data_IF_559040294497
#
_entry.id   IF_559040294497
#
_cell.length_a   1.000
_cell.length_b   1.000
_cell.length_c   1.000
_cell.angle_alpha   90.00
_cell.angle_beta   90.00
_cell.angle_gamma   90.00
#
_symmetry.space_group_name_H-M   'P 1'
#
loop_
_entity.id
_entity.type
_entity.pdbx_description
1 polymer ?
#
# COMPACT_ATOMS: atom_id res chain seq x y z
N UNK A 1 -51.85 -18.87 -2.21
CA UNK A 1 -51.03 -18.99 -1.39
C UNK A 1 -49.43 -19.14 -2.45
N UNK A 2 -49.36 -19.52 -3.28
CA UNK A 2 -48.21 -19.61 -4.84
C UNK A 2 -47.34 -18.50 -4.56
N UNK A 3 -48.09 -17.09 -4.85
CA UNK A 3 -47.14 -15.18 -4.87
C UNK A 3 -46.44 -15.46 -3.44
N UNK A 4 -46.89 -15.78 -2.53
CA UNK A 4 -46.49 -15.18 -1.05
C UNK A 4 -45.26 -16.31 -0.90
N UNK A 5 -44.68 -17.26 -1.30
CA UNK A 5 -43.48 -18.32 -1.39
C UNK A 5 -42.81 -17.37 -2.40
N UNK A 6 -43.32 -16.93 -3.66
CA UNK A 6 -42.24 -16.53 -4.28
C UNK A 6 -41.38 -14.98 -4.05
N UNK A 7 -42.00 -14.00 -3.34
CA UNK A 7 -41.61 -12.91 -2.63
C UNK A 7 -40.74 -13.12 -1.71
N UNK A 8 -41.13 -14.06 -0.80
CA UNK A 8 -40.32 -14.50 0.53
C UNK A 8 -38.34 -15.12 -0.37
N UNK A 9 -37.97 -16.01 -1.51
CA UNK A 9 -37.07 -16.89 -2.29
C UNK A 9 -37.06 -15.51 -2.74
N UNK A 10 -37.05 -14.21 -3.78
CA UNK A 10 -36.53 -13.62 -4.14
C UNK A 10 -35.53 -13.21 -3.45
N UNK A 11 -35.88 -12.44 -2.03
CA UNK A 11 -34.14 -11.98 -1.56
C UNK A 11 -33.78 -12.66 -0.68
N UNK A 12 -33.65 -14.16 -0.79
CA UNK A 12 -33.36 -15.20 -0.50
C UNK A 12 -32.09 -15.54 -1.85
N UNK A 13 -32.82 -15.57 -2.70
CA UNK A 13 -31.90 -16.14 -4.19
C UNK A 13 -31.32 -14.91 -4.56
N UNK A 14 -31.62 -13.48 -4.17
CA UNK A 14 -30.72 -12.12 -4.73
C UNK A 14 -29.86 -11.80 -3.67
N UNK A 15 -30.07 -12.68 -2.52
CA UNK A 15 -28.92 -12.58 -1.28
C UNK A 15 -28.18 -13.14 -1.72
N UNK A 16 -28.49 -14.63 -2.10
CA UNK A 16 -27.41 -15.62 -2.21
C UNK A 16 -26.73 -15.23 -3.19
N UNK A 17 -27.08 -14.81 -4.62
CA UNK A 17 -26.83 -14.55 -5.61
C UNK A 17 -25.33 -13.48 -5.42
N UNK A 18 -26.02 -12.72 -4.60
CA UNK A 18 -24.79 -10.92 -4.17
C UNK A 18 -23.96 -11.80 -3.44
N UNK A 19 -23.83 -12.80 -2.64
CA UNK A 19 -23.03 -13.64 -1.28
C UNK A 19 -22.22 -14.13 -2.92
N UNK A 20 -23.03 -15.02 -3.84
CA UNK A 20 -21.36 -15.75 -4.74
C UNK A 20 -20.96 -15.10 -5.79
N UNK A 21 -21.48 -13.78 -5.91
CA UNK A 21 -20.78 -12.83 -6.94
C UNK A 21 -19.65 -11.82 -6.65
N UNK A 22 -20.01 -11.91 -5.15
CA UNK A 22 -18.46 -10.49 -4.61
C UNK A 22 -17.79 -11.48 -4.90
N UNK A 23 -17.18 -11.28 -6.01
CA UNK A 23 -15.58 -11.95 -5.97
C UNK A 23 -14.54 -11.36 -5.28
N UNK A 24 -13.36 -11.50 -4.54
CA UNK A 24 -12.35 -10.81 -3.53
C UNK A 24 -11.65 -10.76 -5.53
N UNK A 25 -11.19 -9.08 -4.87
CA UNK A 25 -10.17 -8.46 -5.87
C UNK A 25 -9.39 -9.22 -6.10
N UNK A 26 -8.95 -9.24 -7.59
CA UNK A 26 -7.90 -9.62 -7.65
C UNK A 26 -6.53 -9.57 -7.15
N UNK A 27 -5.55 -10.50 -7.09
CA UNK A 27 -4.30 -10.52 -6.15
C UNK A 27 -2.99 -10.38 -7.68
N UNK A 28 -1.86 -9.31 -7.47
CA UNK A 28 -1.14 -9.27 -7.86
C UNK A 28 0.34 -9.43 -7.41
N UNK A 29 1.57 -9.17 -7.56
CA UNK A 29 2.75 -9.23 -7.31
C UNK A 29 3.33 -7.77 -7.10
N UNK A 30 3.67 -7.13 -5.92
CA UNK A 30 4.16 -6.54 -6.37
C UNK A 30 5.63 -5.91 -6.92
N UNK A 31 6.00 -5.32 -7.73
CA UNK A 31 7.50 -5.20 -8.83
C UNK A 31 8.22 -4.45 -7.82
N UNK A 32 9.33 -4.64 -8.50
CA UNK A 32 10.59 -3.95 -8.18
C UNK A 32 10.63 -2.77 -8.71
N UNK A 33 10.49 -1.77 -8.09
CA UNK A 33 10.71 0.21 -8.48
C UNK A 33 11.74 0.22 -8.04
N UNK A 34 12.60 0.63 -7.23
CA UNK A 34 13.82 0.75 -6.32
C UNK A 34 14.79 1.28 -7.43
N UNK A 35 15.61 2.51 -7.60
CA UNK A 35 16.55 2.78 -8.45
C UNK A 35 15.73 3.10 -10.01
N UNK A 36 14.53 2.94 -10.43
CA UNK A 36 13.96 3.32 -11.32
C UNK A 36 13.48 5.23 -11.17
N UNK A 37 12.99 5.59 -12.41
CA UNK A 37 12.16 6.99 -11.98
C UNK A 37 11.10 6.97 -12.09
N UNK A 38 10.50 8.20 -11.33
CA UNK A 38 9.47 8.60 -11.26
C UNK A 38 7.96 7.99 -12.19
N UNK A 39 8.43 8.39 -13.34
CA UNK A 39 7.46 7.73 -14.25
C UNK A 39 7.35 6.67 -14.40
N UNK A 40 8.68 6.05 -14.74
CA UNK A 40 9.18 4.42 -15.14
C UNK A 40 7.93 3.48 -13.69
N UNK A 41 8.51 3.85 -12.17
CA UNK A 41 7.86 3.47 -11.30
C UNK A 41 6.58 3.70 -11.18
N UNK A 42 5.76 4.81 -11.41
CA UNK A 42 4.50 4.68 -12.07
C UNK A 42 3.77 4.09 -13.00
N UNK A 43 4.40 3.63 -14.20
CA UNK A 43 3.94 2.84 -15.35
C UNK A 43 3.66 1.75 -14.94
N UNK A 44 5.13 1.04 -14.09
CA UNK A 44 5.02 -0.03 -13.76
C UNK A 44 4.17 -0.87 -12.69
N UNK A 45 3.73 0.05 -11.69
CA UNK A 45 2.87 -0.13 -11.02
C UNK A 45 1.21 -0.40 -11.25
N UNK A 46 0.92 1.20 -12.34
CA UNK A 46 -0.14 1.21 -12.57
C UNK A 46 -0.73 -0.07 -13.80
N UNK A 47 0.40 -0.32 -14.68
CA UNK A 47 0.04 -1.46 -15.79
C UNK A 47 -0.55 -2.51 -14.76
N UNK A 48 -0.27 -2.92 -13.93
CA UNK A 48 -0.37 -4.25 -12.99
C UNK A 48 -1.55 -3.83 -11.91
N UNK A 49 -2.74 -3.15 -12.27
CA UNK A 49 -3.63 -2.33 -11.43
C UNK A 49 -2.92 -2.32 -10.09
N UNK A 50 -1.58 -1.78 -9.70
CA UNK A 50 -1.54 -0.96 -8.69
C UNK A 50 -1.51 0.48 -8.34
N UNK A 51 -1.67 1.31 -6.74
CA UNK A 51 -1.76 2.91 -7.17
C UNK A 51 -0.73 3.46 -7.08
N UNK A 52 0.20 4.23 -7.32
CA UNK A 52 1.36 4.64 -7.36
C UNK A 52 1.73 6.01 -6.14
N UNK A 53 1.64 5.84 -5.17
CA UNK A 53 1.96 7.30 -4.05
C UNK A 53 3.13 7.66 -3.58
N UNK A 54 3.31 8.45 -4.32
CA UNK A 54 4.78 9.33 -4.33
C UNK A 54 5.23 10.31 -3.02
N UNK A 55 5.82 10.04 -2.31
CA UNK A 55 6.30 10.86 -1.27
C UNK A 55 7.64 11.01 -2.01
N UNK A 56 7.93 12.91 -1.87
CA UNK A 56 9.25 13.49 -2.46
C UNK A 56 10.47 13.87 -1.06
N UNK A 57 11.24 13.36 -1.00
CA UNK A 57 12.54 13.98 -0.37
C UNK A 57 12.88 15.11 -1.02
N UNK A 58 12.70 16.35 -0.74
CA UNK A 58 13.42 17.77 -1.47
C UNK A 58 15.16 17.41 -1.86
N UNK A 59 15.73 16.36 -1.70
CA UNK A 59 16.78 16.15 -1.79
C UNK A 59 17.69 15.68 -2.97
N UNK A 60 17.45 16.74 -4.26
CA UNK A 60 18.46 16.66 -5.32
C UNK A 60 18.41 15.11 -6.14
N UNK A 61 17.42 14.34 -5.84
CA UNK A 61 17.32 12.33 -6.71
C UNK A 61 16.28 12.74 -7.45
N UNK A 62 16.21 11.78 -8.64
CA UNK A 62 14.51 10.99 -9.63
C UNK A 62 14.54 10.13 -9.80
N UNK A 63 15.28 9.58 -8.63
CA UNK A 63 14.84 7.86 -8.78
C UNK A 63 14.16 7.45 -7.32
N UNK A 64 13.56 6.47 -7.27
CA UNK A 64 12.88 5.63 -6.35
C UNK A 64 14.15 5.34 -5.37
N UNK A 65 14.16 5.47 -3.94
CA UNK A 65 15.40 4.95 -3.19
C UNK A 65 14.37 3.95 -2.26
N UNK A 66 13.10 4.21 -2.07
CA UNK A 66 12.44 3.41 -1.13
C UNK A 66 10.97 2.46 -1.91
N UNK A 67 10.64 1.57 -1.40
CA UNK A 67 9.21 1.13 -1.45
C UNK A 67 8.61 0.90 -0.84
N UNK A 68 7.24 0.57 -0.23
CA UNK A 68 6.24 -0.09 0.67
C UNK A 68 5.04 -0.33 -0.16
N UNK A 69 4.12 -1.33 -0.24
CA UNK A 69 4.84 -2.53 0.27
C UNK A 69 6.71 -3.28 -0.37
N UNK A 70 7.33 -4.01 0.02
CA UNK A 70 8.06 -4.73 -0.69
C UNK A 70 7.77 -5.31 -1.77
N UNK A 71 9.23 -5.34 -3.02
CA UNK A 71 9.21 -6.19 -4.30
C UNK A 71 8.74 -7.82 -3.25
N UNK A 72 7.91 -8.57 -4.36
CA UNK A 72 7.53 -9.59 -4.01
C UNK A 72 6.67 -10.16 -3.29
N UNK A 73 6.03 -9.32 -2.82
CA UNK A 73 4.84 -9.27 -1.58
C UNK A 73 3.30 -9.27 -2.42
N UNK A 74 2.32 -10.03 -2.16
CA UNK A 74 1.31 -10.29 -2.91
C UNK A 74 0.11 -9.32 -2.12
N UNK A 75 -0.56 -8.59 -3.25
CA UNK A 75 -1.09 -7.37 -2.84
C UNK A 75 -2.71 -7.04 -3.50
N UNK A 76 -3.68 -7.08 -3.20
CA UNK A 76 -4.68 -7.01 -4.22
C UNK A 76 -5.12 -5.51 -5.10
N UNK A 77 -5.43 -5.80 -6.47
CA UNK A 77 -5.51 -4.68 -7.38
C UNK A 77 -6.24 -3.64 -6.41
N UNK A 78 -5.52 -2.57 -7.01
CA UNK A 78 -6.23 -1.22 -6.37
C UNK A 78 -5.57 -0.34 -5.10
N UNK A 79 -4.28 -1.59 -4.39
CA UNK A 79 -3.88 -1.30 -3.70
C UNK A 79 -2.69 -0.15 -3.67
N UNK A 80 -2.27 0.91 -2.65
CA UNK A 80 -1.25 1.57 -2.92
C UNK A 80 -0.34 1.44 -2.36
N UNK A 81 1.04 1.57 -3.48
CA UNK A 81 2.17 0.95 -2.95
C UNK A 81 2.94 2.76 -3.12
N UNK A 82 3.72 2.84 -1.83
CA UNK A 82 4.28 4.06 -1.26
C UNK A 82 5.88 3.97 -1.98
N UNK A 83 6.13 5.31 -2.99
CA UNK A 83 7.56 4.77 -3.15
C UNK A 83 8.02 6.26 -2.72
N UNK A 84 9.08 6.83 -2.34
CA UNK A 84 10.05 7.80 -1.79
C UNK A 84 10.93 7.72 -2.80
N UNK A 85 11.21 8.79 -3.37
CA UNK A 85 12.05 9.88 -3.88
C UNK A 85 12.97 10.35 -3.77
N UNK A 86 14.39 10.59 -3.71
CA UNK A 86 15.30 10.61 -2.79
C UNK A 86 16.47 10.30 -2.07
N UNK A 87 17.51 10.49 -1.59
CA UNK A 87 18.41 9.70 -0.60
C UNK A 87 17.81 8.78 0.22
N UNK A 88 17.91 7.59 0.57
CA UNK A 88 17.15 6.62 1.29
C UNK A 88 18.39 7.41 2.82
N UNK A 89 17.21 7.77 3.99
CA UNK A 89 17.57 8.73 5.22
C UNK A 89 18.09 7.64 5.81
N UNK A 90 19.26 7.23 5.67
CA UNK A 90 20.27 6.11 6.30
C UNK A 90 20.62 6.18 7.95
N UNK A 91 20.85 7.62 8.14
CA UNK A 91 21.42 7.62 9.39
C UNK A 91 20.85 8.67 10.60
N UNK A 92 19.84 9.96 9.66
CA UNK A 92 18.83 10.41 10.96
C UNK A 92 18.03 9.98 11.85
N UNK A 93 17.62 9.28 11.71
CA UNK A 93 16.69 8.24 12.40
C UNK A 93 17.35 7.72 13.93
N UNK A 94 18.26 7.36 13.47
CA UNK A 94 18.85 6.76 14.22
C UNK A 94 19.32 7.22 15.75
N UNK A 95 19.89 8.68 15.01
CA UNK A 95 20.74 9.75 15.81
C UNK A 95 19.17 10.32 16.86
N UNK A 96 18.27 10.85 16.45
CA UNK A 96 17.49 11.40 16.97
C UNK A 96 16.67 10.32 17.79
N UNK A 97 16.36 9.41 17.59
CA UNK A 97 15.93 8.35 18.53
C UNK A 97 17.04 7.79 19.86
N UNK A 98 18.03 8.11 19.98
CA UNK A 98 19.04 7.81 20.32
C UNK A 98 19.97 9.28 21.45
N UNK A 99 18.93 10.46 21.19
CA UNK A 99 19.05 12.01 21.84
C UNK A 99 18.28 12.03 22.87
N UNK A 100 16.62 11.13 22.22
CA UNK A 100 15.58 11.16 23.24
C UNK A 100 15.77 10.33 24.84
N UNK A 101 16.72 9.52 24.26
CA UNK A 101 17.14 8.80 25.72
C UNK A 101 18.16 9.06 26.82
N UNK A 102 19.09 10.06 26.26
CA UNK A 102 20.11 10.80 26.94
C UNK A 102 19.67 11.71 28.37
N UNK A 103 18.55 12.36 27.91
CA UNK A 103 18.02 13.72 28.55
C UNK A 103 17.15 13.28 29.99
N UNK A 104 16.82 12.07 29.80
CA UNK A 104 15.64 11.33 30.91
C UNK A 104 16.35 10.71 31.90
N UNK A 105 17.67 11.08 32.22
CA UNK A 105 18.54 10.41 33.43
C UNK A 105 19.33 11.12 33.91
N UNK A 106 19.03 12.40 34.15
CA UNK A 106 19.89 13.72 34.58
C UNK A 106 19.14 14.20 35.21
N UNK A 107 18.27 14.20 36.27
CA UNK A 107 17.69 14.54 37.31
C UNK A 107 17.34 13.85 38.63
N UNK A 108 18.25 13.08 39.32
CA UNK A 108 17.85 13.11 40.66
C UNK A 108 19.41 13.07 41.75
N UNK A 109 19.34 14.51 42.34
CA UNK A 109 20.10 15.15 42.95
C UNK A 109 18.60 15.77 43.57
#
# INVERSE_FOLDING_TARGET
MAMILAIISAPVIISYIVLTHFSPLPETVVPYVIGLSEMEAFEKLESIGLICFVEKNYENEDVVSFQRPEAGRVAKEGRAVTIIIGKPKTIDYIIKSNETTKESTGEAQ
#
